data_IF_851455136084
#
_entry.id   IF_851455136084
#
_cell.length_a   1.000
_cell.length_b   1.000
_cell.length_c   1.000
_cell.angle_alpha   90.00
_cell.angle_beta   90.00
_cell.angle_gamma   90.00
#
_symmetry.space_group_name_H-M   'P 1'
#
loop_
_entity.id
_entity.type
_entity.pdbx_description
1 polymer ?
#
# COMPACT_ATOMS: atom_id res chain seq x y z
N UNK A 1 -34.01 -43.41 -29.31
CA UNK A 1 -33.14 -42.49 -28.35
C UNK A 1 -34.09 -41.74 -27.66
N UNK A 2 -33.99 -42.07 -26.40
CA UNK A 2 -34.99 -40.90 -25.20
C UNK A 2 -34.22 -39.35 -25.45
N UNK A 3 -35.66 -38.72 -25.36
CA UNK A 3 -35.39 -37.30 -25.22
C UNK A 3 -35.41 -36.79 -23.99
N UNK A 4 -33.83 -36.81 -23.26
CA UNK A 4 -33.85 -35.65 -21.80
C UNK A 4 -34.05 -34.86 -22.34
N UNK A 5 -35.34 -34.16 -21.70
CA UNK A 5 -35.47 -32.84 -21.63
C UNK A 5 -33.95 -32.03 -21.08
N UNK A 6 -33.42 -31.03 -21.62
CA UNK A 6 -32.83 -30.36 -20.33
C UNK A 6 -33.30 -29.97 -19.39
N UNK A 7 -32.79 -30.21 -18.49
CA UNK A 7 -33.43 -29.26 -16.81
C UNK A 7 -33.15 -28.10 -17.07
N UNK A 8 -34.94 -27.17 -16.55
CA UNK A 8 -34.85 -26.29 -16.76
C UNK A 8 -34.26 -25.29 -15.89
N UNK A 9 -32.86 -24.78 -15.75
CA UNK A 9 -31.94 -24.12 -15.10
C UNK A 9 -32.74 -22.89 -14.06
N UNK A 10 -33.06 -23.08 -13.27
CA UNK A 10 -33.11 -21.39 -12.05
C UNK A 10 -31.94 -20.02 -12.64
N UNK A 11 -32.45 -19.20 -13.41
CA UNK A 11 -31.68 -18.65 -13.66
C UNK A 11 -31.11 -17.68 -12.58
N UNK A 12 -30.17 -17.10 -11.67
CA UNK A 12 -29.83 -15.90 -10.54
C UNK A 12 -29.62 -14.85 -11.50
N UNK A 13 -29.78 -13.57 -11.15
CA UNK A 13 -29.46 -12.19 -11.45
C UNK A 13 -29.32 -11.49 -9.94
N UNK A 14 -27.93 -10.92 -9.77
CA UNK A 14 -27.25 -10.24 -9.01
C UNK A 14 -28.37 -8.73 -9.41
N UNK A 15 -28.28 -8.64 -7.78
CA UNK A 15 -28.90 -7.13 -7.61
C UNK A 15 -28.40 -6.09 -7.02
N UNK A 16 -27.15 -6.64 -6.05
CA UNK A 16 -26.34 -5.60 -5.22
C UNK A 16 -25.16 -6.54 -4.73
N UNK A 17 -23.80 -5.65 -4.42
CA UNK A 17 -22.59 -6.29 -3.92
C UNK A 17 -22.10 -5.50 -2.90
N UNK A 18 -22.83 -5.65 -1.68
CA UNK A 18 -22.12 -4.67 -0.60
C UNK A 18 -20.99 -5.09 -0.07
N UNK A 19 -19.96 -4.59 0.89
CA UNK A 19 -18.86 -4.86 1.45
C UNK A 19 -19.11 -4.64 2.94
N UNK A 20 -18.72 -5.02 4.12
CA UNK A 20 -18.92 -4.67 5.71
C UNK A 20 -18.70 -3.22 5.88
N UNK A 21 -17.32 -3.22 4.93
CA UNK A 21 -16.31 -2.24 5.44
C UNK A 21 -16.19 -1.25 3.68
N UNK A 22 -15.66 -0.26 3.46
CA UNK A 22 -15.33 0.29 2.41
C UNK A 22 -13.35 1.08 2.12
N UNK A 23 -13.01 1.23 3.60
CA UNK A 23 -12.18 1.26 3.95
C UNK A 23 -11.35 0.78 4.96
N UNK A 24 -10.31 -0.51 5.29
CA UNK A 24 -9.48 -1.12 6.30
C UNK A 24 -9.11 0.01 6.96
N UNK A 25 -9.12 0.12 8.53
CA UNK A 25 -8.21 0.68 8.96
C UNK A 25 -7.01 -0.18 9.65
N UNK A 26 -7.41 -1.42 10.25
CA UNK A 26 -6.41 -2.41 10.76
C UNK A 26 -6.42 -3.57 9.56
N UNK A 27 -5.26 -4.34 9.54
CA UNK A 27 -4.86 -5.61 8.48
C UNK A 27 -5.61 -6.92 9.04
N UNK A 28 -6.20 -6.78 10.61
CA UNK A 28 -6.51 -7.91 10.88
C UNK A 28 -8.07 -7.78 10.69
N UNK A 29 -9.08 -6.38 9.88
CA UNK A 29 -10.45 -6.53 9.68
C UNK A 29 -10.31 -7.18 8.42
N UNK A 30 -11.83 -8.54 8.56
CA UNK A 30 -11.99 -9.06 8.16
C UNK A 30 -13.04 -8.38 7.00
N UNK A 31 -12.93 -8.55 5.65
CA UNK A 31 -13.39 -8.58 4.73
C UNK A 31 -15.10 -9.21 4.47
N UNK A 32 -16.43 -8.85 4.42
CA UNK A 32 -17.43 -9.83 4.42
C UNK A 32 -17.61 -8.74 3.20
N UNK A 33 -18.48 -9.46 1.85
CA UNK A 33 -18.77 -9.10 0.91
C UNK A 33 -20.52 -10.08 0.48
N UNK A 34 -21.50 -9.03 0.74
CA UNK A 34 -22.82 -9.83 0.93
C UNK A 34 -23.26 -9.67 -0.87
N UNK A 35 -23.28 -10.57 -1.31
CA UNK A 35 -24.66 -10.28 -2.69
C UNK A 35 -25.97 -10.78 -2.40
N UNK A 36 -26.87 -9.74 -2.90
CA UNK A 36 -27.90 -10.01 -2.87
C UNK A 36 -28.49 -10.16 -4.27
N UNK A 37 -28.94 -11.65 -4.38
CA UNK A 37 -29.48 -11.77 -5.74
C UNK A 37 -30.92 -12.27 -6.09
N UNK A 38 -32.10 -12.03 -7.44
CA UNK A 38 -33.27 -12.61 -7.24
C UNK A 38 -33.10 -14.05 -8.01
N UNK A 39 -33.97 -14.54 -7.99
CA UNK A 39 -34.12 -15.87 -8.95
C UNK A 39 -35.39 -15.50 -9.81
N UNK A 40 -34.57 -15.25 -11.22
CA UNK A 40 -35.83 -15.23 -12.26
C UNK A 40 -36.20 -16.66 -13.15
N UNK A 41 -37.24 -16.94 -13.69
CA UNK A 41 -37.87 -18.01 -14.55
C UNK A 41 -38.12 -17.08 -16.11
N UNK A 42 -37.58 -17.58 -17.19
CA UNK A 42 -37.91 -17.24 -18.53
C UNK A 42 -39.52 -17.03 -18.67
N UNK A 43 -40.18 -17.51 -17.95
CA UNK A 43 -41.55 -17.43 -17.98
C UNK A 43 -42.52 -16.40 -16.76
N UNK A 44 -43.10 -14.98 -17.09
CA UNK A 44 -43.73 -14.58 -16.15
C UNK A 44 -44.13 -14.75 -15.18
N UNK A 45 -43.90 -14.84 -14.26
CA UNK A 45 -44.81 -15.48 -13.05
C UNK A 45 -44.20 -14.95 -11.37
N UNK A 46 -44.99 -13.81 -11.26
CA UNK A 46 -44.35 -12.69 -10.13
C UNK A 46 -44.15 -12.89 -8.93
N UNK A 47 -43.45 -14.33 -8.38
CA UNK A 47 -43.14 -15.24 -7.33
C UNK A 47 -41.49 -14.29 -7.74
N UNK A 48 -41.20 -13.18 -7.45
CA UNK A 48 -39.92 -13.01 -7.16
C UNK A 48 -39.34 -14.21 -5.67
N UNK A 49 -38.62 -15.50 -6.10
CA UNK A 49 -38.01 -15.82 -4.85
C UNK A 49 -36.53 -15.49 -4.56
N UNK A 50 -36.30 -14.42 -3.44
CA UNK A 50 -35.25 -14.06 -3.07
C UNK A 50 -34.19 -15.21 -2.48
N UNK A 51 -33.29 -15.14 -3.11
CA UNK A 51 -32.26 -15.97 -2.44
C UNK A 51 -31.48 -14.83 -1.64
N UNK A 52 -31.80 -15.03 0.34
CA UNK A 52 -30.98 -14.22 0.81
C UNK A 52 -29.42 -14.70 1.39
N UNK A 53 -28.62 -13.91 0.22
CA UNK A 53 -27.17 -13.77 1.00
C UNK A 53 -26.06 -14.43 0.28
N UNK A 54 -25.34 -14.69 -0.69
CA UNK A 54 -24.23 -15.51 -0.78
C UNK A 54 -23.15 -14.30 0.01
N UNK A 55 -22.46 -14.82 0.93
CA UNK A 55 -21.30 -14.71 1.22
C UNK A 55 -19.93 -14.68 1.05
N UNK A 56 -18.95 -13.66 0.95
CA UNK A 56 -17.66 -14.21 0.95
C UNK A 56 -16.68 -13.69 1.94
N UNK A 57 -15.97 -14.41 2.52
CA UNK A 57 -15.29 -13.74 3.17
C UNK A 57 -13.86 -13.85 2.85
N UNK A 58 -13.10 -12.77 3.05
CA UNK A 58 -11.67 -12.57 2.53
C UNK A 58 -10.54 -11.98 3.64
N UNK A 59 -9.65 -12.82 4.15
CA UNK A 59 -8.96 -12.59 5.22
C UNK A 59 -7.20 -11.74 4.43
N UNK A 60 -7.01 -10.66 4.82
CA UNK A 60 -6.02 -10.36 3.81
C UNK A 60 -4.73 -10.68 4.68
N UNK A 61 -3.72 -10.87 3.76
CA UNK A 61 -2.28 -10.93 4.72
C UNK A 61 -1.92 -9.65 5.54
N UNK A 62 -0.40 -9.84 6.28
CA UNK A 62 0.05 -8.80 7.24
C UNK A 62 0.99 -8.31 6.05
N UNK A 63 1.21 -8.82 4.54
CA UNK A 63 1.95 -8.50 3.72
C UNK A 63 1.51 -7.60 2.07
N UNK A 64 0.39 -7.01 2.51
CA UNK A 64 -1.01 -6.26 1.41
C UNK A 64 0.04 -5.12 1.17
N UNK A 65 0.60 -5.17 0.09
CA UNK A 65 1.10 -3.75 -0.88
C UNK A 65 0.01 -3.18 -1.79
N UNK A 66 -1.44 -3.69 -1.89
CA UNK A 66 -2.30 -3.52 -2.96
C UNK A 66 -3.22 -2.26 -2.07
N UNK A 67 -3.87 -1.38 -3.01
CA UNK A 67 -4.21 -0.53 -2.48
C UNK A 67 -5.60 -0.54 -2.48
N UNK A 68 -6.36 -1.41 -3.43
CA UNK A 68 -7.97 -1.96 -3.34
C UNK A 68 -7.97 -3.08 -3.58
N UNK A 69 -9.07 -3.62 -3.09
CA UNK A 69 -9.66 -4.68 -3.53
C UNK A 69 -10.91 -4.71 -4.46
N UNK A 70 -10.84 -5.47 -5.69
CA UNK A 70 -11.93 -5.16 -6.63
C UNK A 70 -12.63 -6.64 -6.41
N UNK A 71 -14.16 -6.57 -6.32
CA UNK A 71 -14.46 -7.85 -6.00
C UNK A 71 -15.49 -7.73 -7.15
N UNK A 72 -16.01 -8.80 -7.88
CA UNK A 72 -17.21 -8.77 -9.55
C UNK A 72 -17.70 -9.89 -8.48
N UNK A 73 -19.15 -9.81 -8.67
CA UNK A 73 -20.19 -10.74 -8.64
C UNK A 73 -20.77 -10.80 -10.01
N UNK A 74 -20.63 -11.93 -10.37
CA UNK A 74 -21.67 -11.93 -11.71
C UNK A 74 -22.23 -13.95 -11.63
N UNK A 75 -23.47 -14.04 -13.13
CA UNK A 75 -24.24 -15.15 -12.87
C UNK A 75 -23.91 -15.51 -14.65
N UNK A 76 -23.73 -16.85 -14.67
CA UNK A 76 -23.00 -17.29 -16.06
C UNK A 76 -23.75 -16.97 -17.25
N UNK A 77 -24.37 -15.63 -17.59
CA UNK A 77 -25.02 -15.60 -18.38
C UNK A 77 -25.20 -14.16 -18.77
N UNK A 78 -24.69 -13.10 -18.29
CA UNK A 78 -25.38 -11.11 -17.88
C UNK A 78 -23.99 -10.25 -18.06
N UNK A 79 -24.82 -9.58 -18.72
CA UNK A 79 -24.37 -7.92 -18.89
C UNK A 79 -24.65 -7.27 -17.74
N UNK A 80 -24.70 -8.07 -16.76
CA UNK A 80 -24.80 -7.42 -15.05
C UNK A 80 -24.27 -8.13 -13.77
N UNK A 81 -22.80 -7.13 -13.62
CA UNK A 81 -21.93 -7.51 -12.17
C UNK A 81 -22.53 -6.48 -10.96
N UNK A 82 -22.49 -7.18 -10.13
CA UNK A 82 -22.16 -7.27 -8.87
C UNK A 82 -20.75 -6.21 -8.92
N UNK A 83 -20.36 -5.07 -8.16
CA UNK A 83 -19.21 -4.81 -7.92
C UNK A 83 -18.81 -3.67 -6.48
N UNK A 84 -18.15 -4.30 -5.97
CA UNK A 84 -17.39 -3.31 -4.73
C UNK A 84 -16.18 -3.02 -4.86
N UNK A 85 -15.52 -1.88 -3.97
CA UNK A 85 -14.61 -1.41 -4.18
C UNK A 85 -14.22 -1.48 -2.46
N UNK A 86 -13.03 -2.04 -2.13
CA UNK A 86 -12.67 -1.49 -0.52
C UNK A 86 -11.02 -1.17 -0.87
N UNK A 87 -10.93 0.08 0.06
CA UNK A 87 -9.72 0.49 0.12
C UNK A 87 -9.20 -0.17 1.37
N UNK A 88 -7.72 -0.90 0.97
CA UNK A 88 -7.07 -1.67 1.70
C UNK A 88 -5.99 -1.14 2.91
N UNK A 89 -5.64 -1.49 3.74
CA UNK A 89 -4.66 -0.98 4.76
C UNK A 89 -3.42 -1.97 4.17
N UNK A 90 -2.31 -0.91 4.00
CA UNK A 90 -0.81 -1.49 3.25
C UNK A 90 0.20 -1.66 4.38
N UNK A 91 0.73 -3.17 4.52
CA UNK A 91 2.36 -3.07 5.07
C UNK A 91 3.34 -2.39 4.37
N UNK A 92 3.00 -1.05 4.51
CA UNK A 92 3.86 0.20 4.14
C UNK A 92 5.32 0.16 4.79
N UNK A 93 6.30 0.20 4.00
CA UNK A 93 7.68 0.08 4.47
C UNK A 93 8.92 1.15 3.33
N UNK A 94 9.83 1.69 4.22
CA UNK A 94 11.01 2.41 3.63
C UNK A 94 11.57 1.03 3.56
N UNK A 95 11.41 0.40 1.83
CA UNK A 95 12.59 -0.59 1.38
C UNK A 95 14.10 -0.56 1.61
N UNK A 96 14.45 1.17 0.96
CA UNK A 96 16.01 1.53 0.22
C UNK A 96 15.97 2.82 0.71
N UNK A 97 17.19 3.48 0.57
CA UNK A 97 17.32 5.00 0.94
C UNK A 97 18.42 5.09 -0.37
N UNK A 98 17.84 6.01 -1.24
CA UNK A 98 18.65 6.80 -2.32
C UNK A 98 19.66 7.43 -1.81
N UNK A 99 21.06 8.23 -1.74
CA UNK A 99 21.77 8.73 -1.51
C UNK A 99 22.68 9.97 -2.68
N UNK A 100 22.43 10.86 -2.71
CA UNK A 100 23.05 11.99 -3.70
C UNK A 100 23.74 12.73 -2.96
N UNK A 101 24.99 13.54 -3.44
CA UNK A 101 26.06 14.30 -2.47
C UNK A 101 25.73 15.72 -3.69
N UNK A 102 24.84 16.60 -3.27
CA UNK A 102 24.69 17.80 -3.90
C UNK A 102 26.34 18.54 -3.68
N UNK A 103 26.89 18.60 -2.31
CA UNK A 103 28.11 18.65 -2.43
C UNK A 103 28.97 18.11 -1.30
N UNK A 104 30.34 18.46 -0.99
CA UNK A 104 31.35 17.89 0.03
C UNK A 104 29.98 18.31 1.68
N UNK A 105 29.46 18.96 1.79
CA UNK A 105 28.98 19.37 3.43
C UNK A 105 27.59 18.83 3.18
N UNK A 106 26.87 18.45 2.04
CA UNK A 106 24.94 18.64 1.59
C UNK A 106 24.93 17.49 0.84
N UNK A 107 24.32 16.52 1.13
CA UNK A 107 23.47 15.42 0.96
C UNK A 107 21.74 15.36 0.70
N UNK A 108 21.39 15.09 -0.47
CA UNK A 108 19.70 14.57 -0.17
C UNK A 108 19.81 12.81 -0.36
N UNK A 109 18.75 12.90 0.37
CA UNK A 109 18.19 11.33 0.37
C UNK A 109 16.73 11.08 0.15
N UNK A 110 16.70 10.17 -0.32
CA UNK A 110 14.94 10.07 -0.28
C UNK A 110 14.81 8.09 -0.06
N UNK A 111 13.89 8.19 0.26
CA UNK A 111 13.37 7.08 1.03
C UNK A 111 12.42 6.60 -0.17
N UNK A 112 12.93 5.39 -0.59
CA UNK A 112 12.18 4.34 -1.81
C UNK A 112 10.79 3.30 -0.77
N UNK A 113 9.89 3.23 -1.01
CA UNK A 113 8.88 2.63 0.19
C UNK A 113 8.72 1.60 -1.24
N UNK A 114 8.05 0.46 -0.71
CA UNK A 114 7.42 -1.15 -1.22
C UNK A 114 6.51 -1.05 -1.77
N UNK A 115 5.50 0.80 -1.92
CA UNK A 115 4.66 0.93 -2.70
C UNK A 115 4.30 1.97 -3.71
N UNK A 116 3.79 1.43 -4.35
CA UNK A 116 3.23 2.85 -5.57
C UNK A 116 2.44 3.76 -4.99
N UNK A 117 2.62 4.95 -5.20
CA UNK A 117 1.80 5.94 -5.18
C UNK A 117 1.11 5.99 -3.61
N UNK A 118 2.05 6.04 -2.18
CA UNK A 118 1.74 6.09 -1.01
C UNK A 118 0.79 7.60 -0.99
N UNK A 119 -0.21 7.35 -0.33
CA UNK A 119 -1.26 8.31 0.35
C UNK A 119 -0.02 9.14 1.27
N UNK A 120 -1.04 10.33 1.81
CA UNK A 120 -0.28 11.42 2.37
C UNK A 120 -0.50 11.13 4.11
N UNK A 121 -1.41 10.51 4.56
CA UNK A 121 -1.29 9.49 5.86
C UNK A 121 -0.19 8.44 6.17
N UNK A 122 -0.20 7.91 4.75
CA UNK A 122 1.10 6.85 4.86
C UNK A 122 2.72 7.50 4.87
N UNK A 123 2.63 8.46 4.39
CA UNK A 123 3.81 9.76 3.99
C UNK A 123 4.49 10.14 5.67
N UNK A 124 3.69 10.25 6.73
CA UNK A 124 3.19 11.05 7.47
C UNK A 124 3.76 9.72 8.82
N UNK A 125 3.76 8.36 8.27
CA UNK A 125 4.32 7.78 8.87
C UNK A 125 5.80 7.45 8.84
N UNK A 126 6.51 8.08 8.02
CA UNK A 126 7.90 7.91 7.68
C UNK A 126 8.50 9.18 8.47
N UNK A 127 9.52 7.87 9.47
CA UNK A 127 10.50 8.57 10.17
C UNK A 127 11.72 8.38 10.02
N UNK A 128 12.85 9.56 10.30
CA UNK A 128 14.04 9.70 9.69
C UNK A 128 14.73 9.86 10.99
N UNK A 129 15.81 8.99 10.97
CA UNK A 129 16.64 9.08 12.06
C UNK A 129 18.41 9.28 11.61
N UNK A 130 19.11 10.29 12.18
CA UNK A 130 20.70 10.37 12.01
C UNK A 130 21.58 10.26 13.32
N UNK A 131 22.19 9.31 13.07
CA UNK A 131 23.26 8.91 14.35
C UNK A 131 22.75 8.89 14.97
N UNK A 132 21.28 7.95 15.29
CA UNK A 132 20.58 7.42 16.63
C UNK A 132 19.90 8.18 17.03
N UNK A 133 19.52 9.65 16.27
CA UNK A 133 18.41 10.96 16.68
C UNK A 133 17.26 10.95 15.72
N UNK A 134 16.15 10.90 16.31
CA UNK A 134 14.69 11.07 15.71
C UNK A 134 15.01 12.71 15.17
N UNK A 135 14.76 13.24 13.64
CA UNK A 135 14.45 14.40 13.86
C UNK A 135 13.39 14.91 13.03
N UNK A 136 12.75 15.41 13.43
CA UNK A 136 11.29 15.90 13.81
C UNK A 136 11.15 16.32 12.23
N UNK A 137 12.12 17.40 11.77
CA UNK A 137 11.81 17.91 10.80
C UNK A 137 11.72 17.13 9.90
N UNK A 138 12.36 16.41 9.69
CA UNK A 138 11.95 15.58 8.58
C UNK A 138 11.15 14.02 8.23
N UNK A 139 10.36 13.60 9.11
CA UNK A 139 9.18 12.89 9.78
C UNK A 139 8.37 13.13 8.41
N UNK A 140 7.36 12.63 8.13
CA UNK A 140 6.35 12.91 6.96
C UNK A 140 7.21 12.82 5.46
N UNK A 141 8.11 12.93 5.15
CA UNK A 141 9.03 13.07 4.23
C UNK A 141 9.61 12.25 3.15
N UNK A 142 9.45 12.30 1.83
CA UNK A 142 9.76 10.82 1.17
C UNK A 142 11.75 11.34 0.63
N UNK A 143 12.10 12.95 1.04
CA UNK A 143 13.12 13.24 0.35
C UNK A 143 13.45 14.22 1.30
N UNK A 144 14.36 14.24 1.68
CA UNK A 144 15.11 15.33 2.64
C UNK A 144 16.61 15.26 2.08
N UNK A 145 16.81 17.13 2.96
CA UNK A 145 18.07 17.49 2.67
C UNK A 145 19.02 18.19 3.86
N UNK A 146 20.48 17.55 4.16
CA UNK A 146 20.97 17.50 5.21
C UNK A 146 22.28 17.84 4.90
N UNK A 147 22.76 18.50 5.97
CA UNK A 147 24.39 19.11 6.28
C UNK A 147 24.97 18.56 7.21
N UNK A 148 25.87 17.51 6.36
CA UNK A 148 26.83 16.31 6.92
C UNK A 148 27.85 16.73 7.86
N UNK A 149 28.12 18.09 8.09
CA UNK A 149 29.47 18.77 8.52
C UNK A 149 28.37 19.43 9.84
N UNK A 150 27.76 19.75 9.81
CA UNK A 150 26.95 19.77 11.24
C UNK A 150 26.40 19.03 11.91
N UNK A 151 27.13 17.25 11.85
CA UNK A 151 26.76 16.09 12.40
C UNK A 151 28.31 16.18 13.48
N UNK A 152 29.51 16.64 12.67
CA UNK A 152 30.89 17.04 13.74
C UNK A 152 31.47 15.26 13.34
N UNK A 153 31.07 14.26 12.53
CA UNK A 153 30.95 12.81 12.67
C UNK A 153 32.09 12.46 11.55
N UNK A 154 33.08 11.81 11.11
CA UNK A 154 33.65 11.13 9.84
C UNK A 154 32.37 10.51 8.89
N UNK A 155 31.69 10.00 9.75
CA UNK A 155 30.91 8.73 9.17
C UNK A 155 29.29 9.49 9.35
N UNK A 156 28.30 9.81 8.99
CA UNK A 156 27.30 9.88 9.26
C UNK A 156 26.07 9.00 8.83
N UNK A 157 25.13 8.17 9.65
CA UNK A 157 24.68 7.40 9.43
C UNK A 157 22.79 7.90 9.46
N UNK A 158 22.10 7.66 8.24
CA UNK A 158 20.82 7.79 8.09
C UNK A 158 20.24 6.35 8.05
N UNK A 159 18.75 6.12 9.08
CA UNK A 159 17.82 5.54 9.08
C UNK A 159 16.73 6.19 8.47
N UNK A 160 15.93 5.24 7.98
CA UNK A 160 14.80 5.88 7.74
C UNK A 160 13.34 4.66 7.99
N UNK A 161 12.31 4.14 8.17
CA UNK A 161 10.98 3.29 8.34
C UNK A 161 10.12 4.43 8.84
N UNK A 162 9.16 3.26 8.35
CA UNK A 162 7.33 3.28 8.95
C UNK A 162 7.56 3.33 10.31
N UNK A 163 7.16 4.26 11.07
CA UNK A 163 6.79 3.79 12.61
C UNK A 163 6.27 2.58 13.50
N UNK A 164 5.22 2.18 13.00
CA UNK A 164 4.38 0.98 13.22
C UNK A 164 4.75 -0.31 12.34
N UNK A 165 5.37 -0.25 11.63
CA UNK A 165 5.31 -1.44 10.52
C UNK A 165 7.28 -1.63 10.23
N UNK A 166 7.83 -1.08 11.02
CA UNK A 166 8.92 -1.46 10.74
C UNK A 166 9.78 -0.96 12.16
N UNK A 167 11.15 -1.24 13.30
CA UNK A 167 12.27 -0.94 14.20
C UNK A 167 13.31 -0.51 13.10
N UNK A 168 14.00 0.38 13.48
CA UNK A 168 15.47 0.37 13.48
C UNK A 168 15.82 -0.86 13.39
N UNK A 169 16.33 -1.84 13.86
CA UNK A 169 16.66 -2.86 12.64
C UNK A 169 16.42 -3.30 11.98
N UNK A 170 15.15 -2.77 11.44
CA UNK A 170 14.56 -3.56 9.87
C UNK A 170 14.45 -2.26 9.00
N UNK A 171 14.70 -1.09 9.45
CA UNK A 171 15.16 0.36 8.98
C UNK A 171 15.81 -0.02 7.50
N UNK A 172 15.32 0.66 6.67
CA UNK A 172 16.53 1.18 5.32
C UNK A 172 17.40 2.41 5.96
N UNK A 173 18.70 1.79 5.73
CA UNK A 173 19.84 2.53 5.78
C UNK A 173 20.81 2.72 5.22
N UNK A 174 21.29 3.82 4.68
CA UNK A 174 22.60 4.70 4.25
C UNK A 174 23.69 5.24 4.89
N UNK A 175 25.06 5.63 4.04
CA UNK A 175 25.46 6.47 5.44
C UNK A 175 26.29 7.62 4.29
N UNK A 176 26.35 8.74 4.57
CA UNK A 176 27.48 9.73 3.92
C UNK A 176 28.71 9.94 4.53
N UNK A 177 30.23 10.16 4.02
CA UNK A 177 31.15 10.54 4.49
C UNK A 177 31.50 11.90 4.56
N UNK A 178 31.86 12.77 5.15
CA UNK A 178 32.13 13.90 5.22
C UNK A 178 34.20 13.93 4.91
N UNK A 179 34.56 14.08 3.89
CA UNK A 179 36.01 14.41 4.19
C UNK A 179 36.67 15.61 4.03
N UNK A 180 37.04 16.25 5.09
CA UNK A 180 37.45 17.13 4.82
C UNK A 180 38.99 17.92 4.34
N UNK A 181 39.72 16.53 3.86
CA UNK A 181 40.88 16.76 3.03
C UNK A 181 40.44 16.83 1.48
N UNK A 182 39.19 16.61 0.99
CA UNK A 182 38.56 16.86 -0.29
C UNK A 182 38.87 18.58 -0.67
N UNK A 183 38.17 18.65 0.42
CA UNK A 183 38.09 20.12 0.07
C UNK A 183 39.71 21.15 0.24
N UNK A 184 40.67 20.70 0.62
CA UNK A 184 41.90 20.76 0.64
C UNK A 184 42.76 20.52 -1.38
N UNK A 185 42.36 19.56 -1.59
CA UNK A 185 43.04 19.42 -3.06
C UNK A 185 42.29 20.17 -4.07
N UNK A 186 40.83 20.77 -4.05
CA UNK A 186 40.80 21.46 -5.08
C UNK A 186 41.56 23.28 -4.81
N UNK A 187 41.83 23.51 -3.55
CA UNK A 187 42.66 24.76 -3.52
C UNK A 187 44.19 24.68 -3.78
N UNK A 188 44.50 23.65 -3.92
CA UNK A 188 45.95 23.62 -4.20
C UNK A 188 46.03 23.08 -5.78
N UNK A 189 45.69 23.82 -6.83
CA UNK A 189 46.15 24.21 -8.10
C UNK A 189 46.19 23.24 -9.26
N UNK A 190 45.38 24.01 -10.00
CA UNK A 190 46.14 23.86 -11.74
C UNK A 190 45.49 25.81 -11.73
N UNK A 191 46.65 26.63 -11.68
CA UNK A 191 46.72 27.52 -12.81
C UNK A 191 48.06 27.06 -13.79
#
# INVERSE_FOLDING_TARGET
MPIIDKPKYEKLRVIELESNIIKQNSIEEQLIFKASVEKYKDEISDNVIAINEFELKLDISKSNICKYAHIFCYVDDYLLEGYSLVELKRDIKVDDITLNYISNEEVELEAILNVDEATQEELEQIVWNINSKDISKYNGKTKIQHNIKEEKVYKTMFNAYIKDNQTIESSANTSAVFDENSSRLSNIGVN
#
